data_IF_419774238515
#
_entry.id   IF_419774238515
#
_cell.length_a   1.000
_cell.length_b   1.000
_cell.length_c   1.000
_cell.angle_alpha   90.00
_cell.angle_beta   90.00
_cell.angle_gamma   90.00
#
_symmetry.space_group_name_H-M   'P 1'
#
loop_
_entity.id
_entity.type
_entity.pdbx_description
1 polymer ?
#
# COMPACT_ATOMS: atom_id res chain seq x y z
N UNK A 1 23.04 14.31 24.12
CA UNK A 1 22.70 14.80 22.76
C UNK A 1 21.82 13.82 22.54
N UNK A 2 20.37 14.06 21.49
CA UNK A 2 19.36 13.62 20.92
C UNK A 2 20.17 12.65 19.46
N UNK A 3 20.44 11.00 20.04
CA UNK A 3 20.50 10.26 18.70
C UNK A 3 19.79 10.57 17.96
N UNK A 4 20.03 11.31 16.60
CA UNK A 4 19.80 11.56 15.06
C UNK A 4 19.99 10.58 14.47
N UNK A 5 19.18 10.04 13.82
CA UNK A 5 18.40 8.75 13.18
C UNK A 5 18.37 9.22 11.78
N UNK A 6 19.13 8.79 10.48
CA UNK A 6 19.04 8.87 9.31
C UNK A 6 18.77 7.72 8.22
N UNK A 7 18.23 7.88 7.44
CA UNK A 7 18.14 6.70 6.24
C UNK A 7 19.69 7.00 5.39
N UNK A 8 20.07 5.82 5.23
CA UNK A 8 21.59 6.14 4.39
C UNK A 8 21.61 4.88 3.00
N UNK A 9 22.22 5.75 1.79
CA UNK A 9 22.29 5.17 0.29
C UNK A 9 23.32 4.95 0.14
N UNK A 10 24.27 3.39 -0.03
CA UNK A 10 25.41 3.70 -0.01
C UNK A 10 26.26 2.55 -0.69
N UNK A 11 26.66 3.23 -1.76
CA UNK A 11 27.17 2.09 -3.42
C UNK A 11 28.96 2.42 -3.03
N UNK A 12 29.48 0.81 -2.33
CA UNK A 12 31.08 0.87 -2.68
C UNK A 12 31.03 0.11 -3.73
N UNK A 13 32.09 0.10 -4.71
CA UNK A 13 32.81 -0.61 -5.67
C UNK A 13 34.07 -0.99 -5.37
N UNK A 14 34.11 -2.08 -5.29
CA UNK A 14 35.48 -2.63 -5.00
C UNK A 14 36.08 -2.53 -3.63
N UNK A 15 35.38 -3.47 -2.88
CA UNK A 15 36.44 -3.17 -1.28
C UNK A 15 36.90 -1.99 -0.78
N UNK A 16 36.87 -1.02 -0.91
CA UNK A 16 37.13 -0.06 -0.85
C UNK A 16 36.15 1.19 0.04
N UNK A 17 36.49 2.84 -0.49
CA UNK A 17 35.93 3.64 0.20
C UNK A 17 34.90 3.93 -0.34
N UNK A 18 33.40 4.56 -0.49
CA UNK A 18 32.06 4.48 -0.79
C UNK A 18 33.00 5.41 -2.09
N UNK A 19 32.00 4.94 -3.01
CA UNK A 19 31.70 5.80 -4.30
C UNK A 19 30.70 6.58 -3.97
N UNK A 20 29.73 6.56 -3.45
CA UNK A 20 28.57 7.84 -3.42
C UNK A 20 27.65 7.22 -2.15
N UNK A 21 27.53 7.82 -1.57
CA UNK A 21 26.47 7.70 -0.07
C UNK A 21 26.06 9.50 0.25
N UNK A 22 24.87 9.07 0.48
CA UNK A 22 24.49 10.38 1.04
C UNK A 22 23.16 9.72 2.05
N UNK A 23 22.61 10.43 2.76
CA UNK A 23 21.51 10.57 4.51
C UNK A 23 20.83 11.15 4.05
N UNK A 24 19.36 11.03 4.46
CA UNK A 24 17.94 12.19 4.65
C UNK A 24 18.42 13.51 4.66
N UNK A 25 19.54 13.64 5.44
CA UNK A 25 19.92 15.23 5.83
C UNK A 25 19.31 15.82 6.94
N UNK A 26 17.72 15.05 7.67
CA UNK A 26 16.77 15.46 8.72
C UNK A 26 16.85 13.96 9.60
N UNK A 27 16.17 14.17 10.73
CA UNK A 27 16.00 13.08 11.17
C UNK A 27 15.01 12.43 10.92
N UNK A 28 14.77 11.00 10.83
CA UNK A 28 13.41 10.21 10.81
C UNK A 28 13.32 9.69 12.28
N UNK A 29 12.40 9.52 12.91
CA UNK A 29 11.58 8.82 13.77
C UNK A 29 11.53 7.73 13.64
N UNK A 30 11.57 7.28 15.16
CA UNK A 30 11.61 5.54 15.65
C UNK A 30 10.22 4.64 15.29
N UNK A 31 10.00 3.25 15.07
CA UNK A 31 8.51 2.90 15.32
C UNK A 31 7.70 3.34 14.20
N UNK A 32 8.22 4.58 13.10
CA UNK A 32 7.40 4.74 11.89
C UNK A 32 7.49 3.94 10.79
N UNK A 33 6.57 3.66 9.37
CA UNK A 33 6.99 2.87 8.43
C UNK A 33 7.17 4.15 7.38
N UNK A 34 7.95 3.77 6.47
CA UNK A 34 8.48 5.03 5.87
C UNK A 34 8.84 3.65 4.11
N UNK A 35 8.58 4.79 3.32
CA UNK A 35 8.56 4.30 1.96
C UNK A 35 9.96 5.44 1.44
N UNK A 36 10.92 4.24 1.54
CA UNK A 36 12.41 4.60 1.09
C UNK A 36 12.44 4.10 -0.68
N UNK A 37 12.77 4.87 -1.63
CA UNK A 37 13.55 5.05 -2.80
C UNK A 37 14.77 5.47 -3.26
N UNK A 38 15.25 4.82 -4.22
CA UNK A 38 16.26 5.17 -4.82
C UNK A 38 16.34 5.23 -6.18
N UNK A 39 16.99 6.32 -6.82
CA UNK A 39 16.49 5.95 -8.50
C UNK A 39 17.97 6.82 -9.09
N UNK A 40 18.25 5.41 -9.59
CA UNK A 40 19.69 6.23 -10.78
C UNK A 40 19.36 6.01 -12.00
N UNK A 41 19.78 7.23 -13.29
CA UNK A 41 19.91 7.79 -14.36
C UNK A 41 20.64 8.38 -14.60
N UNK A 42 20.21 8.60 -16.33
CA UNK A 42 21.32 9.67 -17.11
C UNK A 42 21.86 10.51 -16.46
N UNK A 43 20.97 11.44 -15.78
CA UNK A 43 21.15 12.67 -15.09
C UNK A 43 21.41 12.98 -14.27
N UNK A 44 22.09 11.70 -13.18
CA UNK A 44 22.41 11.56 -12.18
C UNK A 44 21.72 10.45 -10.80
N UNK A 45 21.85 11.19 -9.66
CA UNK A 45 20.94 10.19 -8.61
C UNK A 45 20.17 10.93 -7.15
N UNK A 46 18.74 10.66 -7.04
CA UNK A 46 18.45 10.87 -6.00
C UNK A 46 17.56 9.95 -5.25
N UNK A 47 17.11 10.54 -3.95
CA UNK A 47 16.49 9.72 -3.16
C UNK A 47 15.16 10.29 -3.20
N UNK A 48 13.94 9.48 -2.59
CA UNK A 48 12.66 9.65 -2.55
C UNK A 48 12.03 8.96 -0.73
N UNK A 49 11.45 10.09 0.00
CA UNK A 49 11.05 9.43 1.34
C UNK A 49 9.20 9.28 1.07
N UNK A 50 8.70 8.62 1.70
CA UNK A 50 7.05 8.97 1.27
C UNK A 50 6.97 9.50 0.06
N UNK A 51 7.76 8.84 -1.05
CA UNK A 51 6.67 9.76 -2.42
C UNK A 51 7.62 11.07 -2.46
N UNK A 52 7.71 11.78 -1.85
CA UNK A 52 8.43 12.92 -2.02
C UNK A 52 9.99 12.91 -1.93
N UNK A 53 10.63 13.72 -3.19
CA UNK A 53 11.96 14.03 -3.33
C UNK A 53 12.73 14.41 -2.21
N UNK A 54 14.01 14.23 -1.77
CA UNK A 54 15.12 14.39 -0.94
C UNK A 54 15.90 15.32 -1.71
N UNK A 55 15.17 16.69 -1.76
CA UNK A 55 15.91 17.52 -2.47
C UNK A 55 17.28 18.62 -1.63
N UNK A 56 16.93 18.27 -0.17
CA UNK A 56 18.02 18.93 0.83
C UNK A 56 19.01 17.77 1.70
N UNK A 57 19.15 16.52 0.92
CA UNK A 57 19.81 15.43 0.98
C UNK A 57 21.29 16.16 1.00
N UNK A 58 22.08 15.17 2.36
CA UNK A 58 23.64 15.20 2.55
C UNK A 58 24.42 14.07 1.92
N UNK A 59 25.45 15.00 0.57
CA UNK A 59 26.44 13.73 0.24
C UNK A 59 27.35 13.76 1.05
N UNK A 60 27.91 12.58 1.74
CA UNK A 60 28.91 12.00 2.13
C UNK A 60 30.16 11.68 1.40
N UNK A 61 29.62 11.25 0.48
CA UNK A 61 30.48 10.83 -0.66
C UNK A 61 29.83 10.90 -1.81
N UNK A 62 30.55 10.92 -3.30
CA UNK A 62 29.90 11.61 -4.38
C UNK A 62 29.12 12.81 -4.29
N UNK A 63 28.28 12.99 -5.87
CA UNK A 63 27.57 14.26 -6.26
C UNK A 63 26.44 13.83 -6.84
N UNK A 64 25.34 14.57 -7.04
CA UNK A 64 23.84 14.11 -7.40
C UNK A 64 23.76 14.36 -8.87
N UNK A 65 25.08 14.28 -9.62
CA UNK A 65 25.41 14.11 -11.03
C UNK A 65 26.26 12.52 -11.33
N UNK A 66 26.36 12.05 -9.96
CA UNK A 66 26.82 10.66 -10.63
C UNK A 66 25.66 9.55 -10.81
N UNK A 67 26.08 8.73 -11.79
CA UNK A 67 25.24 8.37 -12.41
C UNK A 67 25.52 6.56 -11.84
N UNK A 68 26.29 6.07 -11.06
CA UNK A 68 26.82 4.93 -10.81
C UNK A 68 25.63 3.81 -10.43
N UNK A 69 25.45 2.57 -10.33
CA UNK A 69 24.23 1.88 -10.33
C UNK A 69 24.99 0.14 -10.36
N UNK A 70 24.30 -1.01 -10.66
CA UNK A 70 24.57 -2.30 -10.72
C UNK A 70 25.35 -2.21 -12.02
N UNK A 71 24.97 -1.69 -13.02
CA UNK A 71 25.78 -2.37 -14.47
C UNK A 71 27.86 -1.64 -14.05
N UNK A 72 27.95 -1.15 -13.02
CA UNK A 72 29.02 -0.52 -12.83
C UNK A 72 30.08 -1.63 -12.28
N UNK A 73 29.28 -2.29 -11.78
CA UNK A 73 29.78 -3.41 -10.73
C UNK A 73 30.92 -4.31 -11.22
N UNK A 74 31.66 -4.01 -11.25
CA UNK A 74 33.09 -4.92 -11.95
C UNK A 74 33.16 -6.45 -12.45
N UNK A 75 32.94 -7.09 -10.74
CA UNK A 75 33.30 -8.72 -10.58
C UNK A 75 32.27 -9.01 -9.51
N UNK A 76 31.57 -10.22 -9.46
CA UNK A 76 30.72 -10.45 -8.04
C UNK A 76 30.34 -9.71 -7.18
N UNK A 77 29.10 -9.39 -6.87
CA UNK A 77 29.24 -8.37 -5.48
C UNK A 77 28.07 -9.41 -4.78
N UNK A 78 27.64 -8.99 -3.34
CA UNK A 78 27.03 -9.27 -2.42
C UNK A 78 25.67 -8.03 -2.50
N UNK A 79 24.65 -8.05 -2.84
CA UNK A 79 23.56 -7.59 -2.25
C UNK A 79 22.96 -7.71 -1.10
N UNK A 80 22.73 -6.86 -0.18
CA UNK A 80 22.14 -7.10 1.10
C UNK A 80 21.31 -6.14 1.82
N UNK A 81 19.86 -6.87 2.49
CA UNK A 81 19.06 -5.96 2.91
C UNK A 81 19.08 -5.69 4.31
N UNK A 82 19.09 -4.97 5.38
CA UNK A 82 19.14 -5.12 6.75
C UNK A 82 20.41 -4.86 7.04
N UNK A 83 21.50 -5.85 6.37
CA UNK A 83 22.53 -6.15 6.77
C UNK A 83 23.70 -5.72 6.08
N UNK A 84 25.23 -4.58 6.68
CA UNK A 84 26.05 -3.98 5.64
C UNK A 84 27.14 -3.83 6.80
N UNK A 85 28.18 -2.98 5.67
CA UNK A 85 29.41 -2.55 6.23
C UNK A 85 29.57 -1.53 5.07
N UNK A 86 30.53 -0.47 5.11
CA UNK A 86 30.58 0.35 4.53
C UNK A 86 31.97 0.74 4.44
N UNK A 87 33.25 -0.02 4.96
CA UNK A 87 34.53 -0.39 4.35
C UNK A 87 35.45 -0.92 6.10
N UNK A 88 36.55 -1.31 6.05
CA UNK A 88 37.07 -2.08 7.14
C UNK A 88 37.85 -0.85 7.96
N UNK A 89 37.74 0.26 7.79
CA UNK A 89 38.22 1.37 8.80
C UNK A 89 37.36 2.22 9.61
N UNK A 90 36.14 2.55 8.60
CA UNK A 90 34.38 3.00 9.51
C UNK A 90 33.52 2.12 9.95
N UNK A 91 33.92 0.64 9.44
CA UNK A 91 32.66 -0.51 9.89
C UNK A 91 33.29 -1.61 9.98
N UNK A 92 34.73 -1.89 11.02
CA UNK A 92 35.52 -3.27 10.81
C UNK A 92 34.57 -4.53 10.95
N UNK A 93 33.00 -4.63 11.68
CA UNK A 93 32.56 -5.57 11.31
C UNK A 93 31.32 -5.11 10.64
N UNK A 94 30.68 -5.65 9.81
CA UNK A 94 28.50 -6.14 9.55
C UNK A 94 27.90 -5.44 10.35
N UNK A 95 27.19 -4.73 10.32
CA UNK A 95 26.03 -4.13 11.15
C UNK A 95 25.05 -4.62 10.40
N UNK A 96 24.00 -4.36 11.62
CA UNK A 96 22.15 -4.77 11.46
C UNK A 96 21.54 -4.13 11.34
N UNK A 97 20.47 -4.11 10.32
CA UNK A 97 19.58 -2.62 10.36
C UNK A 97 18.61 -3.17 11.85
N UNK A 98 18.19 -2.19 12.48
CA UNK A 98 16.94 -3.14 13.72
C UNK A 98 15.98 -2.31 12.83
N UNK A 99 14.76 -3.65 12.72
CA UNK A 99 13.73 -2.40 11.96
C UNK A 99 13.07 -3.17 11.00
N UNK A 100 11.94 -3.10 10.77
CA UNK A 100 11.05 -4.02 10.21
C UNK A 100 11.68 -3.88 8.44
N UNK A 101 11.71 -4.81 7.71
CA UNK A 101 11.63 -4.22 6.21
C UNK A 101 10.54 -5.07 5.07
N UNK A 102 9.69 -3.95 4.66
CA UNK A 102 8.76 -5.15 3.70
C UNK A 102 8.73 -4.88 2.31
N UNK A 103 8.22 -5.63 1.47
CA UNK A 103 7.55 -5.06 -0.41
C UNK A 103 9.20 -4.88 -0.94
N UNK A 104 10.36 -5.11 -0.95
CA UNK A 104 11.57 -4.52 -1.34
C UNK A 104 11.44 -4.89 -3.09
N UNK A 105 11.90 -3.76 -3.73
CA UNK A 105 11.79 -3.71 -5.20
C UNK A 105 13.11 -3.38 -6.06
N UNK A 106 13.51 -4.00 -6.84
CA UNK A 106 14.53 -3.24 -7.77
C UNK A 106 13.64 -3.07 -9.26
N UNK A 107 14.38 -2.18 -9.94
CA UNK A 107 13.78 -1.72 -11.14
C UNK A 107 15.16 -2.16 -12.39
N UNK A 108 15.11 -1.92 -13.26
CA UNK A 108 16.04 -2.08 -14.42
C UNK A 108 16.42 -0.88 -15.52
N UNK A 109 15.57 0.75 -15.00
CA UNK A 109 15.49 1.71 -15.43
C UNK A 109 15.47 2.49 -13.82
N UNK A 110 15.42 3.93 -14.10
CA UNK A 110 14.97 4.61 -13.49
C UNK A 110 13.67 5.09 -13.24
N UNK A 111 13.12 5.27 -12.04
CA UNK A 111 11.54 5.45 -11.93
C UNK A 111 11.68 7.32 -12.07
N UNK A 112 10.65 7.40 -12.21
CA UNK A 112 10.12 9.05 -12.36
C UNK A 112 9.61 8.77 -10.75
N UNK A 113 9.52 10.67 -10.58
CA UNK A 113 8.81 11.31 -9.27
C UNK A 113 7.68 10.84 -9.20
N UNK A 114 6.49 10.34 -10.51
CA UNK A 114 5.27 10.22 -10.28
C UNK A 114 5.09 8.54 -9.84
N UNK A 115 6.27 8.05 -10.82
CA UNK A 115 6.40 6.42 -10.49
C UNK A 115 6.51 6.08 -9.11
N UNK A 116 7.27 7.10 -8.44
CA UNK A 116 7.42 6.58 -7.18
C UNK A 116 6.24 6.98 -6.15
N UNK A 117 5.73 8.50 -6.49
CA UNK A 117 4.65 8.70 -5.92
C UNK A 117 3.46 7.65 -5.96
N UNK A 118 3.44 7.26 -6.74
CA UNK A 118 2.12 5.85 -6.98
C UNK A 118 2.42 4.47 -5.96
N UNK A 119 3.77 4.55 -6.17
CA UNK A 119 4.30 3.51 -5.29
C UNK A 119 4.06 3.41 -3.84
N UNK A 120 4.47 5.03 -3.16
CA UNK A 120 4.46 5.04 -2.16
C UNK A 120 2.86 4.89 -1.96
N UNK A 121 1.77 5.39 -2.81
CA UNK A 121 0.55 5.41 -2.46
C UNK A 121 -0.11 3.70 -2.52
N UNK A 122 0.73 2.72 -2.97
CA UNK A 122 0.52 1.04 -3.19
C UNK A 122 0.87 1.30 -1.52
N UNK A 123 1.40 1.46 -0.90
CA UNK A 123 2.30 0.95 0.47
C UNK A 123 1.23 1.73 1.13
N UNK A 124 0.31 2.35 0.99
CA UNK A 124 -0.80 3.36 2.07
C UNK A 124 -1.81 2.17 3.08
N UNK A 125 -2.57 2.90 4.05
CA UNK A 125 -2.98 2.21 5.46
C UNK A 125 -3.94 1.46 4.01
N UNK A 126 -4.35 -0.38 5.04
CA UNK A 126 -5.55 -0.89 3.88
C UNK A 126 -7.03 -0.19 4.03
N UNK A 127 -7.25 -0.69 2.75
CA UNK A 127 -8.69 -0.33 2.55
C UNK A 127 -9.27 -0.87 3.24
N UNK A 128 -10.44 -0.19 4.08
CA UNK A 128 -11.47 -0.60 4.99
C UNK A 128 -12.82 -0.14 4.52
N UNK A 129 -13.90 -1.45 4.36
CA UNK A 129 -15.18 -1.43 3.89
C UNK A 129 -16.07 -1.74 4.65
N UNK A 130 -17.19 -0.71 5.04
CA UNK A 130 -18.34 -1.45 6.09
C UNK A 130 -19.64 -1.80 5.23
N UNK A 131 -20.05 -2.74 4.71
CA UNK A 131 -21.74 -2.93 4.01
C UNK A 131 -22.67 -2.28 5.60
N UNK A 132 -23.17 -0.71 5.13
CA UNK A 132 -23.95 -0.23 6.45
C UNK A 132 -25.69 -0.86 6.22
N UNK A 133 -25.73 -0.94 5.08
CA UNK A 133 -27.27 -1.57 5.01
C UNK A 133 -27.22 -2.85 3.69
N UNK A 134 -27.87 -4.48 4.16
CA UNK A 134 -28.40 -4.37 4.90
C UNK A 134 -27.71 -4.80 6.47
N UNK A 135 -28.42 -4.70 7.62
CA UNK A 135 -27.62 -4.78 9.17
C UNK A 135 -27.95 -6.42 9.25
N UNK A 136 -27.33 -7.27 9.80
CA UNK A 136 -27.37 -8.10 10.09
C UNK A 136 -28.32 -7.92 11.54
N UNK A 137 -29.16 -9.34 11.72
CA UNK A 137 -30.25 -9.02 12.67
C UNK A 137 -31.40 -8.71 12.43
N UNK A 138 -31.89 -8.19 11.24
CA UNK A 138 -33.38 -7.38 10.46
C UNK A 138 -33.67 -8.47 9.78
N UNK A 139 -34.99 -8.43 9.76
CA UNK A 139 -36.46 -9.06 9.14
C UNK A 139 -36.79 -8.02 7.94
N UNK A 140 -36.11 -8.10 7.02
CA UNK A 140 -37.03 -6.74 5.76
C UNK A 140 -37.96 -7.42 5.17
N UNK A 141 -39.05 -6.68 4.51
CA UNK A 141 -39.71 -6.97 3.89
C UNK A 141 -39.89 -5.68 2.78
N UNK A 142 -39.71 -6.05 1.14
CA UNK A 142 -39.32 -5.06 0.47
C UNK A 142 -38.41 -3.83 0.51
N UNK A 143 -37.33 -4.16 1.60
CA UNK A 143 -36.14 -3.18 1.30
C UNK A 143 -36.67 -2.76 3.42
N UNK A 144 -37.85 -2.72 3.43
CA UNK A 144 -38.33 -1.96 4.72
C UNK A 144 -38.09 -3.05 6.22
N UNK A 145 -37.31 -2.33 6.82
CA UNK A 145 -36.91 -3.14 8.46
C UNK A 145 -38.41 -3.26 9.11
N UNK A 146 -39.00 -4.69 8.94
CA UNK A 146 -40.52 -4.61 9.88
C UNK A 146 -39.90 -5.05 11.39
N UNK A 147 -38.53 -6.23 11.46
CA UNK A 147 -38.54 -6.92 13.36
C UNK A 147 -36.72 -6.72 12.91
N UNK A 148 -36.56 -6.60 14.24
CA UNK A 148 -35.05 -7.21 14.86
C UNK A 148 -35.53 -8.59 14.82
N UNK A 149 -34.72 -9.15 14.75
CA UNK A 149 -34.46 -10.80 14.67
C UNK A 149 -32.86 -11.29 14.67
N UNK A 150 -32.37 -12.63 15.04
CA UNK A 150 -31.02 -12.73 14.99
C UNK A 150 -30.10 -13.43 13.96
N UNK A 151 -30.85 -13.22 12.59
CA UNK A 151 -30.08 -13.13 11.54
C UNK A 151 -30.77 -12.16 10.56
N UNK A 152 -30.43 -11.90 9.41
CA UNK A 152 -30.81 -11.36 8.07
C UNK A 152 -31.52 -11.86 7.67
N UNK A 153 -33.29 -11.99 7.70
CA UNK A 153 -33.98 -12.59 6.67
C UNK A 153 -34.69 -11.03 5.95
N UNK A 154 -34.86 -11.51 4.84
CA UNK A 154 -35.38 -11.15 3.35
C UNK A 154 -36.20 -11.23 2.92
N UNK A 155 -37.27 -10.95 2.83
CA UNK A 155 -38.47 -11.16 0.78
C UNK A 155 -38.52 -9.71 0.36
N UNK A 156 -38.45 -10.57 -0.95
CA UNK A 156 -38.58 -8.91 -1.75
C UNK A 156 -37.05 -8.85 -2.21
N UNK A 157 -37.31 -7.11 -2.92
CA UNK A 157 -36.00 -6.46 -2.97
C UNK A 157 -35.17 -6.07 -1.78
N UNK A 158 -33.75 -5.76 -1.46
CA UNK A 158 -32.99 -5.48 -0.34
C UNK A 158 -31.94 -4.55 -1.36
N UNK A 159 -31.61 -3.59 -0.43
CA UNK A 159 -31.10 -2.43 -0.60
C UNK A 159 -29.12 -2.20 -0.25
N UNK A 160 -28.08 -2.90 -0.58
CA UNK A 160 -26.91 -3.16 -0.02
C UNK A 160 -26.23 -1.63 -0.32
N UNK A 161 -26.01 -0.86 0.54
CA UNK A 161 -25.26 -0.13 0.86
C UNK A 161 -23.91 -0.18 1.13
N UNK A 162 -23.21 1.05 1.02
CA UNK A 162 -21.63 0.74 1.63
C UNK A 162 -21.34 2.22 2.50
N UNK A 163 -21.45 2.01 3.44
CA UNK A 163 -21.41 3.72 4.51
C UNK A 163 -20.04 4.17 4.84
N UNK A 164 -19.40 3.26 4.72
CA UNK A 164 -17.98 4.08 5.04
C UNK A 164 -17.00 2.71 3.88
N UNK A 165 -15.92 3.60 3.53
CA UNK A 165 -14.55 2.97 2.66
C UNK A 165 -13.49 4.63 3.20
N UNK A 166 -12.68 3.42 3.99
CA UNK A 166 -11.46 4.10 4.35
C UNK A 166 -10.40 3.87 2.94
N UNK A 167 -9.60 4.58 2.51
CA UNK A 167 -8.72 4.06 1.61
C UNK A 167 -7.26 4.86 2.13
N UNK A 168 -7.14 5.65 3.79
CA UNK A 168 -5.46 6.14 4.20
C UNK A 168 -5.67 7.46 3.38
N UNK A 169 -6.52 8.15 2.84
CA UNK A 169 -6.59 9.53 1.98
C UNK A 169 -6.58 9.06 0.46
N UNK A 170 -6.82 8.13 -0.19
CA UNK A 170 -6.65 7.75 -1.83
C UNK A 170 -8.66 7.59 -1.82
N UNK A 171 -8.81 8.06 -3.30
CA UNK A 171 -10.14 7.87 -3.78
C UNK A 171 -10.28 6.56 -3.82
N UNK A 172 -11.43 5.85 -3.68
CA UNK A 172 -12.09 4.37 -4.22
C UNK A 172 -12.19 4.80 -5.13
N UNK A 173 -12.22 3.54 -6.49
CA UNK A 173 -12.33 3.54 -7.75
C UNK A 173 -13.58 3.04 -8.02
N UNK A 174 -14.51 1.90 -7.57
CA UNK A 174 -15.40 1.47 -7.63
C UNK A 174 -15.40 0.27 -6.19
N UNK A 175 -16.71 0.13 -6.37
CA UNK A 175 -17.33 -1.31 -5.41
C UNK A 175 -18.41 -2.17 -6.30
N UNK A 176 -17.76 -3.45 -6.02
CA UNK A 176 -18.30 -4.39 -6.73
C UNK A 176 -19.26 -5.38 -6.09
N UNK A 177 -20.46 -5.84 -6.42
CA UNK A 177 -21.58 -6.23 -5.85
C UNK A 177 -21.42 -7.51 -6.03
N UNK A 178 -21.73 -8.35 -4.98
CA UNK A 178 -21.12 -10.13 -5.47
C UNK A 178 -22.61 -10.70 -4.73
N UNK A 179 -23.24 -12.14 -5.32
CA UNK A 179 -24.34 -12.56 -4.77
C UNK A 179 -23.68 -13.94 -4.81
N UNK A 180 -23.05 -15.13 -3.76
CA UNK A 180 -22.65 -16.25 -3.58
C UNK A 180 -21.74 -16.40 -4.74
N UNK A 181 -20.34 -14.92 -4.60
CA UNK A 181 -19.35 -15.26 -5.52
C UNK A 181 -19.71 -14.66 -6.74
N UNK A 182 -20.66 -14.53 -7.53
CA UNK A 182 -20.89 -13.98 -8.59
C UNK A 182 -21.36 -12.77 -8.46
N UNK A 183 -20.59 -11.52 -9.34
CA UNK A 183 -20.59 -10.50 -9.63
C UNK A 183 -22.01 -10.11 -9.99
N UNK A 184 -22.66 -8.87 -9.21
CA UNK A 184 -24.10 -8.32 -9.90
C UNK A 184 -23.90 -6.85 -10.22
N UNK A 185 -23.09 -6.40 -10.35
CA UNK A 185 -23.36 -5.17 -10.32
C UNK A 185 -22.13 -4.75 -9.66
N UNK A 186 -21.72 -3.17 -10.27
CA UNK A 186 -20.31 -2.75 -9.85
C UNK A 186 -20.73 -0.98 -9.99
N UNK A 187 -20.45 -0.33 -8.94
CA UNK A 187 -21.00 1.27 -8.52
C UNK A 187 -19.68 2.17 -8.05
N UNK A 188 -19.53 2.92 -9.60
CA UNK A 188 -18.05 3.58 -9.70
C UNK A 188 -18.06 5.21 -9.04
N UNK A 189 -19.60 5.45 -8.40
CA UNK A 189 -20.08 6.69 -7.98
C UNK A 189 -20.35 6.39 -6.53
N UNK A 190 -19.79 6.99 -5.52
CA UNK A 190 -20.39 6.94 -4.05
C UNK A 190 -21.53 8.37 -4.04
N UNK A 191 -22.37 7.89 -3.40
CA UNK A 191 -22.42 6.47 -2.12
C UNK A 191 -22.96 5.37 -2.78
N UNK A 192 -21.43 4.47 -2.41
CA UNK A 192 -21.49 3.28 -3.63
C UNK A 192 -23.14 2.50 -2.85
N UNK A 193 -23.67 1.90 -4.16
CA UNK A 193 -25.20 0.95 -3.50
C UNK A 193 -25.63 0.25 -4.25
N UNK A 194 -26.35 -0.95 -4.32
CA UNK A 194 -26.52 -2.02 -4.86
C UNK A 194 -28.28 -2.40 -4.51
N UNK A 195 -29.09 -2.57 -5.07
CA UNK A 195 -30.24 -3.12 -4.84
C UNK A 195 -30.82 -4.61 -5.44
N UNK A 196 -30.60 -5.67 -4.75
CA UNK A 196 -30.94 -6.89 -5.19
C UNK A 196 -32.54 -7.45 -5.40
N UNK A 197 -32.64 -6.90 -6.55
CA UNK A 197 -34.26 -7.39 -6.64
C UNK A 197 -34.54 -8.86 -7.20
N UNK A 198 -33.83 -9.61 -7.45
CA UNK A 198 -34.02 -11.13 -8.08
C UNK A 198 -34.70 -11.69 -7.01
N UNK A 199 -35.72 -12.45 -7.34
CA UNK A 199 -36.35 -14.24 -6.13
C UNK A 199 -34.93 -14.79 -6.27
N UNK A 200 -35.04 -15.21 -4.66
CA UNK A 200 -33.94 -16.47 -4.41
C UNK A 200 -34.71 -17.02 -3.27
N UNK A 201 -33.99 -18.01 -3.08
CA UNK A 201 -34.57 -19.06 -1.67
C UNK A 201 -33.58 -19.46 -1.05
N UNK A 202 -33.47 -18.95 0.15
CA UNK A 202 -32.84 -19.75 1.30
C UNK A 202 -31.04 -18.87 1.87
N UNK A 203 -30.33 -19.41 2.23
CA UNK A 203 -29.27 -18.45 2.51
C UNK A 203 -28.29 -18.43 1.69
N UNK A 204 -28.05 -17.14 1.45
CA UNK A 204 -27.17 -16.73 0.45
C UNK A 204 -25.84 -15.52 1.24
N UNK A 205 -25.03 -15.32 0.70
CA UNK A 205 -23.56 -14.11 1.10
C UNK A 205 -23.50 -12.84 -0.11
N UNK A 206 -24.24 -12.50 0.56
CA UNK A 206 -23.64 -10.62 -0.45
C UNK A 206 -22.30 -10.08 0.22
N UNK A 207 -21.70 -10.14 -0.77
CA UNK A 207 -20.26 -9.54 -0.77
C UNK A 207 -19.88 -7.89 -1.35
N UNK A 208 -19.40 -7.11 -0.48
CA UNK A 208 -19.09 -5.75 -1.69
C UNK A 208 -17.50 -5.74 -1.32
N UNK A 209 -17.06 -5.35 -2.84
CA UNK A 209 -15.32 -5.31 -3.00
C UNK A 209 -15.29 -4.47 -3.25
N UNK A 210 -14.61 -3.11 -1.93
CA UNK A 210 -14.10 -1.84 -2.79
C UNK A 210 -12.87 -2.01 -3.69
N UNK A 211 -12.71 -1.33 -4.59
CA UNK A 211 -11.15 -1.37 -5.49
C UNK A 211 -10.52 0.26 -5.64
N UNK A 212 -9.51 0.98 -4.77
CA UNK A 212 -8.82 2.21 -5.22
C UNK A 212 -8.22 2.03 -6.83
N UNK A 213 -7.38 3.08 -6.97
CA UNK A 213 -6.57 3.11 -8.41
C UNK A 213 -5.51 2.44 -8.30
N UNK A 214 -5.14 2.35 -7.20
CA UNK A 214 -4.01 1.66 -7.33
C UNK A 214 -4.01 0.33 -7.21
N UNK A 215 -5.10 -0.36 -7.25
CA UNK A 215 -5.53 -1.97 -7.16
C UNK A 215 -5.65 -2.31 -5.79
N UNK A 216 -5.52 -1.79 -4.90
CA UNK A 216 -6.08 -2.57 -3.34
C UNK A 216 -7.11 -2.73 -3.42
N UNK A 217 -7.66 -3.72 -2.60
CA UNK A 217 -9.42 -4.44 -2.27
C UNK A 217 -9.36 -4.65 -1.10
N UNK A 218 -10.43 -3.94 -0.51
CA UNK A 218 -10.93 -4.94 0.37
C UNK A 218 -12.51 -5.23 1.18
N UNK A 219 -12.94 -6.08 1.57
CA UNK A 219 -14.20 -6.96 1.56
C UNK A 219 -15.42 -7.08 2.74
N UNK A 220 -16.58 -6.72 2.42
CA UNK A 220 -17.08 -6.43 3.90
C UNK A 220 -18.35 -8.12 2.81
N UNK A 221 -19.19 -8.27 4.03
CA UNK A 221 -19.70 -9.59 3.54
C UNK A 221 -21.22 -9.55 4.85
N UNK A 222 -22.35 -9.84 3.78
CA UNK A 222 -23.49 -9.77 4.84
C UNK A 222 -24.34 -11.07 4.71
N UNK A 223 -24.50 -11.98 5.32
CA UNK A 223 -25.51 -13.44 5.31
C UNK A 223 -26.94 -13.01 5.12
N UNK A 224 -27.74 -13.33 4.23
CA UNK A 224 -28.90 -13.08 4.16
C UNK A 224 -29.57 -14.17 3.63
N UNK A 225 -31.11 -14.54 4.60
CA UNK A 225 -32.03 -15.57 3.91
C UNK A 225 -33.04 -14.83 3.25
N UNK A 226 -33.04 -14.96 2.30
CA UNK A 226 -33.84 -14.54 1.41
C UNK A 226 -35.54 -15.64 1.13
N UNK A 227 -36.81 -15.17 1.19
CA UNK A 227 -37.29 -15.70 1.02
C UNK A 227 -38.32 -15.16 -0.20
N UNK A 228 -38.00 -14.87 -0.79
CA UNK A 228 -38.08 -14.60 -2.38
C UNK A 228 -38.05 -12.86 -3.04
#
# INVERSE_FOLDING_TARGET
YPVIRRLYVTWVIGKQIPVLCYDTGFHVDEDEWYHFAVTVGPDGNTGYLNGAELVNRYYNFGAPDDALFLDDIPVQDQLTIGYGKTNDVKSPGFLHYRGYVDDVRVYNRSLSAGEISELYAMGGAPLNIEITRPQNGSFLLFDHKIWAINHLVAGGPVTVEVGHVAAGGRPVEQVAFYVDDVRRFTDDEAPYRWTWSQVAWGKHVITAVATDAAGHHDRDTVTVWKLF
#
